data_IF_414425212420
#
_entry.id   IF_414425212420
#
_cell.length_a   1.000
_cell.length_b   1.000
_cell.length_c   1.000
_cell.angle_alpha   90.00
_cell.angle_beta   90.00
_cell.angle_gamma   90.00
#
_symmetry.space_group_name_H-M   'P 1'
#
loop_
_entity.id
_entity.type
_entity.pdbx_description
1 polymer ?
#
# COMPACT_ATOMS: atom_id res chain seq x y z
N UNK A 1 11.67 16.18 10.73
CA UNK A 1 12.20 16.68 9.53
C UNK A 1 11.12 17.18 8.72
N UNK A 2 9.64 17.09 9.04
CA UNK A 2 8.79 17.89 8.10
C UNK A 2 8.85 19.40 8.17
N UNK A 3 9.43 20.00 9.28
CA UNK A 3 9.66 21.40 9.48
C UNK A 3 11.35 21.62 9.49
N UNK A 4 11.68 20.95 8.34
CA UNK A 4 12.79 21.39 7.92
C UNK A 4 13.68 22.23 7.54
N UNK A 5 14.44 23.01 6.71
CA UNK A 5 14.30 24.27 6.29
C UNK A 5 14.38 23.15 4.49
N UNK A 6 15.31 22.50 4.72
CA UNK A 6 15.28 22.14 3.27
C UNK A 6 14.63 21.03 3.01
N UNK A 7 13.28 20.68 3.69
CA UNK A 7 12.12 19.61 3.01
C UNK A 7 11.14 20.14 2.07
N UNK A 8 11.33 21.47 2.17
CA UNK A 8 10.64 22.42 0.83
C UNK A 8 11.06 22.86 -0.44
N UNK A 9 12.47 22.71 -0.33
CA UNK A 9 13.61 23.22 -1.27
C UNK A 9 14.33 21.60 -1.82
N UNK A 10 13.62 20.73 -1.61
CA UNK A 10 14.04 19.25 -2.47
C UNK A 10 13.75 19.79 -3.34
N UNK A 11 15.02 18.92 -4.65
CA UNK A 11 14.45 18.68 -5.69
C UNK A 11 13.25 17.74 -6.45
N UNK A 12 13.04 16.79 -5.22
CA UNK A 12 11.86 16.36 -5.85
C UNK A 12 11.29 15.60 -3.79
N UNK A 13 10.21 14.95 -4.01
CA UNK A 13 9.83 14.44 -2.70
C UNK A 13 10.27 13.11 -2.36
N UNK A 14 10.63 13.25 -0.92
CA UNK A 14 11.48 12.50 0.06
C UNK A 14 10.70 11.84 0.60
N UNK A 15 10.71 10.39 0.90
CA UNK A 15 10.00 9.56 1.53
C UNK A 15 10.96 8.80 2.42
N UNK A 16 10.95 8.87 3.11
CA UNK A 16 11.23 8.29 4.73
C UNK A 16 10.71 7.21 5.23
N UNK A 17 10.94 5.84 5.61
CA UNK A 17 9.97 4.80 5.98
C UNK A 17 10.61 4.25 7.65
N UNK A 18 10.00 3.60 8.40
CA UNK A 18 10.74 3.17 9.52
C UNK A 18 9.82 1.95 9.68
N UNK A 19 10.76 1.12 9.88
CA UNK A 19 9.94 -0.56 10.39
C UNK A 19 10.74 -0.97 11.48
N UNK A 20 9.61 -1.16 12.48
CA UNK A 20 10.19 -1.67 13.47
C UNK A 20 10.16 -3.36 14.00
N UNK A 21 9.57 -3.63 12.94
CA UNK A 21 9.63 -5.27 13.24
C UNK A 21 10.43 -6.40 12.13
N UNK A 22 10.57 -7.49 12.11
CA UNK A 22 11.19 -8.84 11.72
C UNK A 22 10.92 -8.32 10.01
N UNK A 23 10.05 -8.45 9.86
CA UNK A 23 8.58 -7.97 8.77
C UNK A 23 8.93 -6.74 8.56
N UNK A 24 9.03 -6.69 7.15
CA UNK A 24 8.50 -5.59 6.23
C UNK A 24 7.69 -5.66 5.93
N UNK A 25 6.37 -4.52 6.85
CA UNK A 25 5.05 -3.88 7.26
C UNK A 25 5.17 -2.21 6.09
N UNK A 26 6.00 -2.44 6.05
CA UNK A 26 5.81 -0.60 5.43
C UNK A 26 6.67 -0.14 4.13
N UNK A 27 6.47 -1.48 3.26
CA UNK A 27 7.72 -1.46 2.34
C UNK A 27 8.70 -0.44 2.50
N UNK A 28 9.91 -0.67 3.14
CA UNK A 28 10.43 0.06 3.54
C UNK A 28 11.93 0.15 2.01
N UNK A 29 12.01 -0.96 1.80
CA UNK A 29 13.38 -0.64 0.56
C UNK A 29 12.87 -0.32 -0.58
N UNK A 30 11.68 0.51 -0.73
CA UNK A 30 11.10 1.13 -2.21
C UNK A 30 11.32 2.33 -1.62
N UNK A 31 11.54 3.14 -0.26
CA UNK A 31 11.90 5.13 0.55
C UNK A 31 13.19 5.12 -0.19
N UNK A 32 13.12 6.46 -0.46
CA UNK A 32 14.12 7.17 -0.66
C UNK A 32 15.33 7.12 0.54
N UNK A 33 15.23 7.16 1.56
CA UNK A 33 15.60 6.94 3.14
C UNK A 33 15.02 5.34 3.93
N UNK A 34 15.10 4.34 4.42
CA UNK A 34 14.66 3.36 5.09
C UNK A 34 15.75 3.09 6.55
N UNK A 35 14.98 2.97 7.46
CA UNK A 35 15.09 2.46 8.80
C UNK A 35 15.22 1.44 9.23
N UNK A 36 15.13 0.27 9.59
CA UNK A 36 14.79 -1.08 10.42
C UNK A 36 15.70 -0.96 11.50
N UNK A 37 15.05 -0.90 12.52
CA UNK A 37 15.34 -1.06 14.16
C UNK A 37 15.55 -2.89 14.51
N UNK A 38 16.57 -2.06 14.57
CA UNK A 38 17.75 -3.30 15.24
C UNK A 38 18.66 -3.32 16.22
N UNK A 39 19.00 -4.26 16.50
CA UNK A 39 19.76 -4.18 18.19
C UNK A 39 21.48 -4.55 18.21
N UNK A 40 21.97 -4.11 18.25
CA UNK A 40 23.20 -4.63 18.41
C UNK A 40 23.80 -5.29 18.88
N UNK A 41 25.23 -6.10 18.60
CA UNK A 41 26.10 -7.08 19.33
C UNK A 41 25.76 -7.09 21.01
N UNK A 42 25.97 -5.66 21.96
CA UNK A 42 25.88 -5.34 23.15
C UNK A 42 24.50 -5.21 23.62
N UNK A 43 23.62 -5.33 22.98
CA UNK A 43 22.19 -4.84 22.92
C UNK A 43 21.60 -3.54 22.74
N UNK A 44 22.49 -2.57 22.56
CA UNK A 44 22.33 -1.23 21.76
C UNK A 44 21.45 -1.03 20.79
N UNK A 45 20.41 -0.43 21.07
CA UNK A 45 19.24 0.15 19.56
C UNK A 45 20.00 0.86 18.66
N UNK A 46 19.62 0.51 17.36
CA UNK A 46 20.42 1.10 16.41
C UNK A 46 19.44 0.93 14.95
N UNK A 47 19.68 1.23 14.32
CA UNK A 47 18.98 1.01 12.83
C UNK A 47 19.97 0.38 11.63
N UNK A 48 19.44 -0.84 10.86
CA UNK A 48 20.14 -1.30 9.62
C UNK A 48 19.67 -0.15 8.64
N UNK A 49 20.62 0.82 7.39
CA UNK A 49 19.80 1.62 7.00
C UNK A 49 19.81 1.65 5.57
N UNK A 50 18.66 1.95 4.44
CA UNK A 50 19.01 1.70 3.04
C UNK A 50 18.65 2.80 2.40
N UNK A 51 19.22 3.29 1.36
CA UNK A 51 18.92 4.45 0.72
C UNK A 51 18.89 4.46 -0.73
N UNK A 52 18.31 5.41 -1.31
CA UNK A 52 18.05 5.22 -3.18
C UNK A 52 17.20 4.34 -3.64
N UNK A 53 15.40 3.89 -2.62
CA UNK A 53 14.54 3.29 -3.28
C UNK A 53 13.50 3.75 -3.84
N UNK A 54 12.98 3.33 -4.58
CA UNK A 54 12.05 4.06 -4.89
C UNK A 54 11.29 3.15 -6.38
N UNK A 55 9.87 3.56 -6.55
CA UNK A 55 9.09 2.86 -7.57
C UNK A 55 8.63 3.83 -8.84
N UNK A 56 8.01 4.27 -9.60
CA UNK A 56 7.37 4.60 -11.29
C UNK A 56 8.77 4.04 -12.27
N UNK A 57 9.11 5.19 -13.01
CA UNK A 57 9.62 4.67 -13.68
C UNK A 57 11.14 3.65 -13.83
N UNK A 58 11.94 3.98 -13.07
CA UNK A 58 13.09 3.12 -12.48
C UNK A 58 12.55 2.79 -11.12
N UNK A 59 12.14 1.33 -11.25
CA UNK A 59 12.02 0.78 -9.54
C UNK A 59 13.69 0.06 -8.99
N UNK A 60 13.81 0.47 -8.33
CA UNK A 60 14.88 0.39 -7.30
C UNK A 60 14.78 -0.08 -6.14
N UNK A 61 15.31 -1.28 -5.31
CA UNK A 61 15.32 -1.30 -3.85
C UNK A 61 16.57 -0.48 -3.43
N UNK A 62 16.21 0.22 -2.25
CA UNK A 62 17.36 1.21 -1.53
C UNK A 62 18.46 0.07 -1.36
N UNK A 63 19.85 0.68 -1.36
CA UNK A 63 21.32 0.34 -1.86
C UNK A 63 21.53 0.46 -0.60
N UNK A 64 22.31 -0.66 0.48
CA UNK A 64 22.30 -0.41 1.99
C UNK A 64 23.69 0.47 2.64
N UNK A 65 23.49 1.32 3.07
CA UNK A 65 24.31 2.58 4.17
C UNK A 65 24.72 1.89 5.07
N UNK A 66 24.03 1.84 6.06
CA UNK A 66 24.71 1.40 7.27
C UNK A 66 24.21 -0.07 7.47
N UNK A 67 24.74 -1.11 8.35
CA UNK A 67 24.42 -2.37 8.73
C UNK A 67 23.88 -1.99 9.85
N UNK A 68 24.59 -0.64 10.91
CA UNK A 68 24.13 -0.64 12.44
C UNK A 68 24.40 1.30 12.25
N UNK A 69 23.65 1.37 12.44
CA UNK A 69 23.37 3.01 12.62
C UNK A 69 22.97 2.82 14.23
N UNK A 70 23.50 3.83 15.42
CA UNK A 70 23.25 3.83 16.43
C UNK A 70 22.44 4.54 16.34
N UNK A 71 21.22 4.44 17.36
CA UNK A 71 19.73 4.91 17.19
C UNK A 71 20.04 6.50 17.73
N UNK A 72 21.01 7.00 17.88
CA UNK A 72 21.34 8.53 18.45
C UNK A 72 21.78 9.37 17.45
N UNK A 73 22.10 8.29 16.17
CA UNK A 73 22.92 8.85 15.15
C UNK A 73 21.69 9.69 13.88
N UNK A 74 20.69 8.76 14.16
CA UNK A 74 19.64 8.85 13.31
C UNK A 74 19.18 10.47 12.44
N UNK A 75 19.10 11.68 13.46
CA UNK A 75 19.10 12.81 12.85
C UNK A 75 20.28 13.14 12.15
N UNK A 76 21.15 13.08 12.45
CA UNK A 76 22.09 13.72 11.41
C UNK A 76 22.91 12.42 10.36
N UNK A 77 22.32 11.32 10.37
CA UNK A 77 22.06 10.43 8.70
C UNK A 77 21.61 10.72 7.85
N UNK A 78 20.19 10.88 8.29
CA UNK A 78 18.85 11.54 7.71
C UNK A 78 18.95 13.17 7.13
N UNK A 79 19.61 13.88 8.01
CA UNK A 79 20.18 15.47 7.37
C UNK A 79 21.22 15.63 6.58
N UNK A 80 22.41 14.36 6.71
CA UNK A 80 23.44 14.49 5.73
C UNK A 80 22.91 13.61 4.40
N UNK A 81 22.15 13.14 4.30
CA UNK A 81 21.59 12.72 3.21
C UNK A 81 20.36 13.77 2.53
N UNK A 82 19.72 14.45 3.03
CA UNK A 82 18.84 15.46 2.33
C UNK A 82 19.89 16.42 2.25
N UNK A 83 21.03 17.24 2.89
CA UNK A 83 22.25 17.96 2.20
C UNK A 83 22.77 17.33 1.18
N UNK A 84 22.83 16.25 0.89
CA UNK A 84 23.70 15.77 -0.47
C UNK A 84 22.87 15.78 -1.60
N UNK A 85 21.01 15.13 -0.79
CA UNK A 85 20.39 15.43 -2.26
C UNK A 85 19.84 16.70 -2.49
N UNK A 86 19.54 17.80 -1.40
CA UNK A 86 19.51 19.21 -1.79
C UNK A 86 20.50 20.06 -2.84
N UNK A 87 21.80 19.73 -2.28
CA UNK A 87 23.21 20.06 -3.33
C UNK A 87 23.42 19.58 -4.73
N UNK A 88 23.17 17.97 -4.91
CA UNK A 88 23.54 17.47 -6.16
C UNK A 88 22.23 17.28 -6.61
N UNK A 89 21.16 17.07 -6.46
CA UNK A 89 20.13 16.80 -7.14
C UNK A 89 19.48 17.92 -8.17
N UNK A 90 18.95 16.86 -9.35
CA UNK A 90 18.55 17.78 -10.34
C UNK A 90 17.25 18.72 -9.97
N UNK A 91 17.35 19.60 -10.19
CA UNK A 91 16.01 20.72 -10.20
C UNK A 91 15.70 21.07 -11.80
N UNK A 92 16.00 20.52 -12.48
CA UNK A 92 15.40 20.86 -14.06
C UNK A 92 14.80 19.93 -14.36
N UNK A 93 14.84 18.45 -14.17
CA UNK A 93 14.42 17.46 -15.03
C UNK A 93 13.51 16.84 -13.67
N UNK A 94 11.98 17.03 -14.54
CA UNK A 94 11.07 16.97 -13.19
C UNK A 94 10.67 15.20 -13.02
N UNK A 95 11.09 14.97 -14.41
CA UNK A 95 10.59 13.30 -14.37
C UNK A 95 12.06 12.51 -13.77
N UNK A 96 13.43 12.72 -13.82
CA UNK A 96 14.42 12.50 -13.38
C UNK A 96 14.91 12.96 -11.95
N UNK A 97 14.39 13.18 -11.10
CA UNK A 97 14.87 14.47 -10.10
C UNK A 97 14.46 13.85 -8.74
N UNK A 98 14.02 12.83 -8.75
CA UNK A 98 14.39 12.26 -7.60
C UNK A 98 15.85 11.38 -6.91
N UNK A 99 15.77 11.08 -5.78
CA UNK A 99 17.17 10.35 -5.62
C UNK A 99 17.70 9.41 -5.96
N UNK A 100 17.50 8.61 -6.67
CA UNK A 100 17.62 7.40 -7.17
C UNK A 100 18.07 7.45 -8.84
N UNK A 101 17.92 8.69 -8.86
CA UNK A 101 18.64 9.27 -10.35
C UNK A 101 19.92 10.02 -9.63
N UNK A 102 19.53 10.48 -9.23
CA UNK A 102 21.02 11.43 -8.77
C UNK A 102 22.21 10.44 -8.48
N UNK A 103 22.14 9.14 -7.82
CA UNK A 103 22.81 7.87 -7.59
C UNK A 103 22.99 7.56 -8.74
N UNK A 104 21.82 7.12 -9.26
CA UNK A 104 22.41 6.57 -10.93
C UNK A 104 23.22 7.25 -11.58
N UNK A 105 23.09 8.93 -11.76
CA UNK A 105 24.04 9.34 -12.57
C UNK A 105 25.03 10.08 -11.90
N UNK A 106 25.75 9.84 -10.56
CA UNK A 106 27.09 10.06 -10.15
C UNK A 106 27.65 8.29 -9.73
N UNK A 107 26.63 7.83 -9.50
CA UNK A 107 27.25 5.85 -9.03
C UNK A 107 27.13 6.14 -7.89
N UNK A 108 26.83 5.22 -7.06
CA UNK A 108 26.63 5.15 -5.29
C UNK A 108 28.24 5.60 -4.60
N UNK A 109 29.27 5.03 -5.00
CA UNK A 109 30.27 4.96 -4.61
C UNK A 109 30.86 6.71 -4.52
N UNK A 110 30.53 6.94 -5.20
CA UNK A 110 30.13 8.83 -5.56
C UNK A 110 29.49 9.68 -4.12
N UNK A 111 28.12 8.75 -4.12
CA UNK A 111 26.96 9.56 -3.57
C UNK A 111 27.11 9.32 -2.40
N UNK A 112 28.13 8.08 -2.06
CA UNK A 112 28.30 7.36 -0.58
C UNK A 112 29.57 8.29 0.09
N UNK A 113 30.26 8.87 -0.72
CA UNK A 113 32.02 9.01 -0.11
C UNK A 113 30.86 10.99 -0.33
N UNK A 114 30.42 12.03 -0.57
CA UNK A 114 29.35 12.99 -0.45
C UNK A 114 28.26 12.98 0.74
N UNK A 115 27.59 11.75 1.05
CA UNK A 115 27.11 11.66 2.09
C UNK A 115 28.08 11.58 3.75
N UNK A 116 29.23 10.67 3.50
CA UNK A 116 30.38 10.25 4.77
C UNK A 116 30.67 11.60 4.48
N UNK A 117 30.99 12.93 4.23
CA UNK A 117 31.49 13.80 4.27
C UNK A 117 30.71 14.84 4.94
N UNK A 118 29.10 15.20 4.28
CA UNK A 118 27.79 15.28 4.91
C UNK A 118 27.62 15.40 7.03
N UNK A 119 27.92 13.78 6.91
CA UNK A 119 27.75 12.85 8.00
C UNK A 119 28.74 13.37 9.14
N UNK A 120 29.81 13.54 9.07
CA UNK A 120 30.98 14.04 9.51
C UNK A 120 30.87 15.68 10.01
N UNK A 121 30.19 16.53 8.94
CA UNK A 121 29.89 18.01 8.90
C UNK A 121 28.72 18.04 10.25
N UNK A 122 27.96 17.19 10.25
CA UNK A 122 26.42 16.84 10.86
C UNK A 122 26.82 16.39 12.32
N UNK A 123 27.80 15.45 12.67
CA UNK A 123 28.05 15.69 13.97
C UNK A 123 29.71 16.47 14.79
N UNK A 124 30.27 17.68 13.77
CA UNK A 124 30.87 18.14 14.38
C UNK A 124 29.56 19.35 14.84
N UNK A 125 28.60 19.61 14.10
CA UNK A 125 27.63 20.86 14.52
C UNK A 125 26.49 20.49 15.63
N UNK A 126 26.53 21.05 16.10
CA UNK A 126 25.58 21.59 17.74
C UNK A 126 24.11 21.40 17.10
N UNK A 127 24.08 21.96 15.87
CA UNK A 127 22.85 22.28 15.18
C UNK A 127 21.98 21.26 15.07
N UNK A 128 22.41 19.27 14.76
CA UNK A 128 21.54 18.49 14.52
C UNK A 128 22.04 18.25 15.80
N UNK A 129 20.50 17.99 16.31
CA UNK A 129 20.49 17.02 17.66
C UNK A 129 20.43 15.85 17.44
N UNK A 130 21.41 15.21 18.74
CA UNK A 130 21.10 13.65 19.28
C UNK A 130 19.91 13.13 19.25
N UNK A 131 19.37 12.14 19.01
CA UNK A 131 18.50 11.68 19.53
C UNK A 131 18.23 10.69 20.85
N UNK A 132 17.93 11.42 21.80
CA UNK A 132 17.67 10.66 23.06
C UNK A 132 16.96 9.85 22.97
N UNK A 133 17.23 8.47 23.46
CA UNK A 133 16.45 7.45 23.39
C UNK A 133 16.46 6.69 25.23
N UNK A 134 15.22 6.89 25.55
CA UNK A 134 14.87 7.10 26.91
C UNK A 134 15.03 4.90 27.02
N UNK A 135 15.15 4.60 27.94
CA UNK A 135 14.88 3.33 28.30
C UNK A 135 14.26 2.30 28.04
N UNK A 136 13.96 1.39 27.41
CA UNK A 136 12.27 0.67 27.07
C UNK A 136 11.69 0.63 28.29
N UNK A 137 10.70 1.30 27.98
CA UNK A 137 9.46 1.26 28.86
C UNK A 137 8.76 -0.44 28.58
N UNK A 138 8.19 -0.76 29.39
CA UNK A 138 7.46 -1.96 28.88
C UNK A 138 6.42 -1.58 28.70
N UNK A 139 6.13 -2.26 27.46
CA UNK A 139 4.81 -1.69 26.98
C UNK A 139 3.47 -2.25 27.77
N UNK A 140 2.94 -1.42 28.29
CA UNK A 140 1.77 -1.52 29.15
C UNK A 140 0.53 -1.51 28.61
N UNK A 141 -0.61 -1.82 29.20
CA UNK A 141 -2.17 -1.81 29.05
C UNK A 141 -2.38 0.21 29.19
N UNK A 142 -3.02 0.76 28.37
CA UNK A 142 -3.21 1.49 29.03
C UNK A 142 -4.24 2.28 30.02
N UNK A 143 -4.59 3.16 30.96
CA UNK A 143 -4.83 2.76 32.17
C UNK A 143 -5.97 3.72 32.56
N UNK A 144 -6.59 3.92 31.06
CA UNK A 144 -7.42 5.18 30.85
C UNK A 144 -8.75 4.61 31.20
N UNK A 145 -10.37 5.37 31.80
CA UNK A 145 -11.46 4.76 31.62
C UNK A 145 -11.74 4.65 30.31
N UNK A 146 -12.48 3.68 29.95
CA UNK A 146 -13.40 3.27 28.68
C UNK A 146 -13.91 4.08 28.73
N UNK A 147 -14.39 4.70 27.52
CA UNK A 147 -15.26 5.44 26.87
C UNK A 147 -16.37 4.73 26.70
N UNK A 148 -17.47 5.52 26.93
CA UNK A 148 -19.20 4.85 26.54
C UNK A 148 -19.22 4.14 25.17
N UNK A 149 -19.33 3.04 24.82
CA UNK A 149 -19.66 1.66 23.52
C UNK A 149 -20.69 2.29 23.30
N UNK A 150 -20.80 2.58 22.10
CA UNK A 150 -22.51 2.78 21.00
C UNK A 150 -22.55 1.50 20.85
N UNK A 151 -24.13 1.26 20.97
CA UNK A 151 -24.68 -0.18 20.65
C UNK A 151 -24.65 -0.15 19.15
N UNK A 152 -24.78 -1.25 18.45
CA UNK A 152 -24.36 -1.87 16.94
C UNK A 152 -25.73 -0.79 15.81
N UNK A 153 -26.80 -0.96 16.76
CA UNK A 153 -27.99 -0.65 16.48
C UNK A 153 -28.12 0.96 16.19
N UNK A 154 -27.06 2.17 17.34
CA UNK A 154 -27.00 3.03 17.12
C UNK A 154 -25.85 3.65 16.10
N UNK A 155 -24.93 2.87 15.93
CA UNK A 155 -23.97 2.98 15.25
C UNK A 155 -24.50 2.93 13.57
N UNK A 156 -25.16 1.93 12.96
CA UNK A 156 -26.29 1.26 11.55
C UNK A 156 -27.16 2.59 11.45
N UNK A 157 -27.44 3.02 12.79
CA UNK A 157 -28.36 4.50 12.41
C UNK A 157 -27.41 5.67 11.90
N UNK A 158 -26.88 5.97 12.31
CA UNK A 158 -25.57 7.10 12.61
C UNK A 158 -24.92 7.10 11.22
N UNK A 159 -24.58 5.79 10.55
CA UNK A 159 -23.99 5.74 9.65
C UNK A 159 -24.51 5.59 8.12
N UNK A 160 -26.09 5.08 8.39
CA UNK A 160 -27.01 5.48 7.34
C UNK A 160 -27.68 6.59 7.43
N UNK A 161 -27.84 7.67 7.85
CA UNK A 161 -27.81 8.71 8.35
C UNK A 161 -27.32 9.71 7.63
N UNK A 162 -25.99 8.95 7.29
CA UNK A 162 -24.89 10.05 6.91
C UNK A 162 -25.09 10.81 5.46
N UNK A 163 -25.48 11.95 5.39
CA UNK A 163 -25.43 12.92 3.96
C UNK A 163 -24.82 12.65 2.84
N UNK A 164 -24.76 12.00 1.80
CA UNK A 164 -24.03 12.26 0.68
C UNK A 164 -23.09 13.60 0.76
N UNK A 165 -21.87 13.42 0.20
CA UNK A 165 -21.23 15.05 0.33
C UNK A 165 -21.24 15.49 -1.22
N UNK A 166 -21.36 14.31 -2.33
CA UNK A 166 -21.81 14.56 -3.77
C UNK A 166 -21.37 13.45 -4.62
N UNK A 167 -21.63 13.56 -5.75
CA UNK A 167 -21.08 12.10 -6.88
C UNK A 167 -19.44 12.20 -6.50
N UNK A 168 -19.65 10.38 -6.77
CA UNK A 168 -17.99 10.50 -6.35
C UNK A 168 -17.17 10.64 -4.98
N UNK A 169 -18.02 11.18 -4.87
CA UNK A 169 -17.22 11.88 -3.45
C UNK A 169 -17.48 11.18 -1.53
N UNK A 170 -18.41 10.79 -1.68
CA UNK A 170 -19.22 10.01 -0.85
C UNK A 170 -18.65 8.45 -0.68
N UNK A 171 -17.81 8.06 0.09
CA UNK A 171 -17.64 6.35 -0.09
C UNK A 171 -18.61 5.46 -0.35
N UNK A 172 -18.89 4.23 -1.20
CA UNK A 172 -19.84 3.74 -1.08
C UNK A 172 -19.54 2.31 -0.02
N UNK A 173 -20.79 2.61 0.90
CA UNK A 173 -20.89 1.77 2.21
C UNK A 173 -21.26 0.53 1.63
N UNK A 174 -20.09 -0.72 1.96
CA UNK A 174 -20.12 -2.26 1.98
C UNK A 174 -20.98 -2.82 3.10
N UNK A 175 -22.49 -2.80 2.81
CA UNK A 175 -23.44 -3.70 3.70
C UNK A 175 -22.74 -5.10 4.38
N UNK A 176 -22.44 -5.41 5.72
CA UNK A 176 -21.98 -6.36 6.26
C UNK A 176 -23.38 -7.12 6.82
N UNK A 177 -23.64 -7.92 7.06
CA UNK A 177 -24.82 -8.44 7.18
C UNK A 177 -24.53 -9.38 8.18
N UNK A 178 -25.50 -9.01 9.02
CA UNK A 178 -25.94 -9.19 10.51
C UNK A 178 -24.64 -10.58 10.96
N UNK A 179 -23.76 -10.35 11.81
CA UNK A 179 -22.79 -11.50 12.06
C UNK A 179 -23.12 -12.66 12.58
N UNK A 180 -23.78 -13.47 11.93
CA UNK A 180 -23.64 -15.17 12.63
C UNK A 180 -22.19 -15.59 12.96
N UNK A 181 -21.99 -16.71 13.59
CA UNK A 181 -20.89 -17.60 14.10
C UNK A 181 -20.02 -17.72 13.25
N UNK A 182 -20.55 -17.81 11.62
CA UNK A 182 -19.20 -18.09 10.89
C UNK A 182 -18.48 -16.45 9.84
N UNK A 183 -19.73 -15.59 10.39
CA UNK A 183 -18.94 -14.12 9.62
C UNK A 183 -18.04 -13.96 10.59
N UNK A 184 -17.65 -14.10 12.39
CA UNK A 184 -16.86 -13.74 13.19
C UNK A 184 -15.79 -14.56 12.43
N UNK A 185 -16.00 -16.49 12.71
CA UNK A 185 -14.67 -17.08 12.73
C UNK A 185 -14.29 -16.66 11.15
N UNK A 186 -14.44 -16.02 10.19
CA UNK A 186 -14.02 -15.70 9.43
C UNK A 186 -13.11 -14.72 9.28
N UNK A 187 -13.98 -13.92 10.17
CA UNK A 187 -13.36 -12.13 10.16
C UNK A 187 -11.88 -12.24 11.02
N UNK A 188 -11.86 -13.32 12.28
CA UNK A 188 -11.30 -13.55 13.05
C UNK A 188 -10.15 -13.81 12.71
N UNK A 189 -10.45 -15.38 11.66
CA UNK A 189 -8.87 -15.45 10.92
C UNK A 189 -8.25 -14.97 9.71
N UNK A 190 -8.55 -14.06 9.25
CA UNK A 190 -8.46 -13.06 8.19
C UNK A 190 -8.10 -11.67 8.92
N UNK A 191 -8.59 -10.74 9.80
CA UNK A 191 -8.51 -9.65 10.32
C UNK A 191 -8.06 -9.98 11.86
N UNK A 192 -7.47 -10.71 12.36
CA UNK A 192 -6.92 -10.54 13.53
C UNK A 192 -5.78 -11.50 14.02
N UNK A 193 -4.54 -10.98 15.26
CA UNK A 193 -3.25 -11.21 15.24
C UNK A 193 -3.11 -11.07 16.54
N UNK A 194 -2.34 -11.80 16.83
CA UNK A 194 -2.29 -11.67 18.47
C UNK A 194 -1.23 -10.56 18.74
N UNK A 195 -1.49 -10.15 19.72
CA UNK A 195 -0.86 -8.88 20.18
C UNK A 195 0.81 -9.17 20.85
N UNK A 196 2.06 -8.95 20.88
CA UNK A 196 3.07 -9.53 21.98
C UNK A 196 2.82 -9.72 23.09
N UNK A 197 1.80 -8.77 23.69
CA UNK A 197 1.16 -9.08 25.25
C UNK A 197 0.25 -9.72 25.21
N UNK A 198 0.27 -10.90 26.19
CA UNK A 198 -0.74 -11.77 26.40
C UNK A 198 -1.73 -11.64 26.47
N UNK A 199 -3.14 -12.33 26.23
CA UNK A 199 -4.54 -12.03 26.15
C UNK A 199 -4.73 -10.90 25.13
N UNK A 200 -4.06 -10.08 24.34
CA UNK A 200 -4.31 -9.37 23.59
C UNK A 200 -4.25 -9.52 21.96
N UNK A 201 -5.12 -8.61 21.20
CA UNK A 201 -5.02 -8.78 19.79
C UNK A 201 -4.88 -7.42 19.43
N UNK A 202 -4.30 -7.56 18.19
CA UNK A 202 -4.40 -6.58 16.90
C UNK A 202 -5.73 -7.12 15.80
N UNK A 203 -6.48 -5.66 15.66
CA UNK A 203 -7.88 -6.02 14.86
C UNK A 203 -7.73 -5.36 13.72
N UNK A 204 -7.82 -5.96 12.77
CA UNK A 204 -7.88 -5.14 11.22
C UNK A 204 -9.30 -4.57 11.08
N UNK A 205 -9.75 -2.99 10.73
CA UNK A 205 -10.34 -2.96 10.62
C UNK A 205 -10.42 -2.57 8.71
N UNK A 206 -11.31 -3.49 8.04
CA UNK A 206 -10.80 -3.42 6.43
C UNK A 206 -11.53 -1.82 6.13
N UNK A 207 -11.19 -1.38 5.37
CA UNK A 207 -11.76 0.20 4.70
C UNK A 207 -11.63 -0.01 3.23
N UNK A 208 -12.92 -0.04 2.75
CA UNK A 208 -12.45 -0.65 1.17
C UNK A 208 -12.10 0.48 0.25
N UNK A 209 -10.80 0.61 -0.47
CA UNK A 209 -10.14 1.14 -1.50
C UNK A 209 -9.70 2.43 -0.39
N UNK A 210 -9.50 2.20 0.80
CA UNK A 210 -9.16 3.25 1.75
C UNK A 210 -10.61 4.63 1.69
N UNK A 211 -11.18 4.04 1.65
CA UNK A 211 -12.49 5.40 1.42
C UNK A 211 -13.33 5.18 3.16
N UNK A 212 -13.98 5.94 3.81
CA UNK A 212 -14.53 5.97 4.55
C UNK A 212 -15.39 7.23 4.64
N UNK A 213 -16.52 7.35 5.32
CA UNK A 213 -17.32 8.39 5.73
C UNK A 213 -17.09 8.96 6.99
N UNK A 214 -17.04 10.26 7.06
CA UNK A 214 -16.95 11.45 8.62
C UNK A 214 -17.73 10.13 9.65
N UNK A 215 -18.69 9.85 9.45
CA UNK A 215 -19.30 9.26 10.62
C UNK A 215 -18.93 7.63 10.68
N UNK A 216 -18.25 6.70 9.95
CA UNK A 216 -17.19 6.18 10.36
C UNK A 216 -15.77 6.13 10.75
N UNK A 217 -15.39 7.37 10.50
CA UNK A 217 -14.26 7.69 11.28
C UNK A 217 -14.98 7.84 12.76
N UNK A 218 -16.05 8.51 13.13
CA UNK A 218 -16.26 9.24 14.55
C UNK A 218 -16.55 7.57 15.23
N UNK A 219 -17.18 6.96 14.52
CA UNK A 219 -17.23 5.58 15.16
C UNK A 219 -15.85 4.72 15.30
N UNK A 220 -15.35 4.45 14.40
CA UNK A 220 -13.28 3.98 14.64
C UNK A 220 -13.11 5.27 16.55
N UNK A 221 -12.66 6.14 16.02
CA UNK A 221 -12.65 7.35 16.97
C UNK A 221 -13.41 6.15 18.46
N UNK A 222 -14.49 6.11 18.41
CA UNK A 222 -15.18 5.73 19.71
C UNK A 222 -14.80 4.74 19.82
N UNK A 223 -14.52 3.33 19.07
CA UNK A 223 -14.21 2.34 19.25
C UNK A 223 -12.84 1.86 19.90
N UNK A 224 -11.68 2.75 19.39
CA UNK A 224 -10.23 2.90 19.67
C UNK A 224 -10.32 2.95 21.23
N UNK A 225 -11.04 4.08 21.51
CA UNK A 225 -10.91 4.51 23.25
C UNK A 225 -11.60 3.32 23.54
N UNK A 226 -12.86 2.94 23.62
CA UNK A 226 -13.78 1.51 24.48
C UNK A 226 -12.95 0.42 24.60
N UNK A 227 -12.24 0.22 23.24
CA UNK A 227 -11.35 -1.33 23.31
C UNK A 227 -10.05 -1.15 23.20
N UNK A 228 -9.40 -0.22 22.60
CA UNK A 228 -8.22 -0.39 22.65
C UNK A 228 -7.37 0.94 23.14
N UNK A 229 -6.15 1.12 22.67
CA UNK A 229 -5.65 2.54 23.73
C UNK A 229 -5.95 3.95 22.68
N UNK A 230 -7.21 4.12 22.51
CA UNK A 230 -7.75 4.85 21.79
C UNK A 230 -6.87 5.74 20.40
N UNK A 231 -5.86 4.88 19.79
CA UNK A 231 -5.17 4.91 18.73
C UNK A 231 -5.88 4.07 17.63
N UNK A 232 -5.66 4.35 16.76
CA UNK A 232 -5.58 3.29 15.24
C UNK A 232 -4.46 3.51 14.64
N UNK A 233 -3.96 2.56 13.97
CA UNK A 233 -2.82 3.13 12.86
C UNK A 233 -3.43 2.91 11.68
N UNK A 234 -2.91 3.18 10.24
CA UNK A 234 -3.49 3.48 9.38
C UNK A 234 -2.17 2.25 8.58
N UNK A 235 -2.75 1.02 7.72
CA UNK A 235 -1.64 0.42 6.87
C UNK A 235 -1.50 0.68 5.27
N UNK A 236 -0.45 0.49 4.85
CA UNK A 236 -0.29 0.70 3.55
C UNK A 236 -0.96 -0.41 2.30
N UNK A 237 -1.78 -1.25 3.36
CA UNK A 237 -3.18 -1.88 2.36
C UNK A 237 -4.48 -0.79 2.80
N UNK A 238 -4.15 0.25 3.44
CA UNK A 238 -5.49 1.42 3.63
C UNK A 238 -6.14 0.74 4.72
N UNK A 239 -5.97 0.56 5.59
CA UNK A 239 -7.03 -0.33 6.76
C UNK A 239 -6.67 0.27 7.76
N UNK A 240 -7.53 0.08 8.94
CA UNK A 240 -7.33 0.50 10.31
C UNK A 240 -6.94 -0.42 10.81
N UNK A 241 -5.88 -0.17 11.93
CA UNK A 241 -5.56 -1.61 12.73
C UNK A 241 -5.50 -0.98 14.18
N UNK A 242 -6.63 -1.83 15.06
CA UNK A 242 -6.79 -1.70 16.66
C UNK A 242 -5.76 -1.97 17.28
N UNK A 243 -5.15 -1.64 18.48
CA UNK A 243 -4.23 -2.33 19.55
C UNK A 243 -4.84 -2.30 20.91
N UNK A 244 -4.59 -3.75 21.39
CA UNK A 244 -4.78 -3.77 22.82
C UNK A 244 -5.76 -4.42 23.06
N UNK A 245 -6.69 -4.80 21.87
CA UNK A 245 -7.86 -5.81 22.23
C UNK A 245 -8.09 -6.59 22.80
N UNK A 246 -8.45 -6.83 24.32
CA UNK A 246 -8.30 -8.08 25.03
C UNK A 246 -9.38 -8.91 23.99
N UNK A 247 -9.00 -10.43 24.33
CA UNK A 247 -9.49 -11.69 23.86
C UNK A 247 -10.88 -11.70 23.83
N UNK A 248 -11.26 -11.06 24.81
CA UNK A 248 -12.64 -11.07 25.61
C UNK A 248 -13.57 -10.44 24.63
N UNK A 249 -13.48 -9.19 23.79
CA UNK A 249 -13.75 -8.00 23.52
C UNK A 249 -13.88 -8.23 21.79
N UNK A 250 -13.05 -9.09 21.53
CA UNK A 250 -13.21 -9.01 20.04
C UNK A 250 -14.35 -9.66 19.36
N UNK A 251 -15.09 -10.31 19.65
CA UNK A 251 -16.69 -10.19 19.36
C UNK A 251 -17.41 -9.36 19.09
N UNK A 252 -17.30 -8.73 20.18
CA UNK A 252 -18.02 -7.18 20.52
C UNK A 252 -17.69 -6.27 19.56
N UNK A 253 -16.52 -5.55 19.51
CA UNK A 253 -15.77 -5.39 18.57
C UNK A 253 -16.03 -5.45 16.82
N UNK A 254 -16.03 -7.00 16.92
CA UNK A 254 -16.42 -7.05 15.11
C UNK A 254 -17.78 -6.89 14.74
N UNK A 255 -18.83 -7.00 16.10
CA UNK A 255 -20.35 -6.20 15.67
C UNK A 255 -20.68 -5.08 15.38
N UNK A 256 -19.67 -3.91 16.00
CA UNK A 256 -19.37 -2.60 15.55
C UNK A 256 -19.02 -2.03 14.69
N UNK A 257 -17.82 -2.94 14.65
CA UNK A 257 -17.25 -2.96 12.87
C UNK A 257 -18.21 -2.95 11.73
N UNK A 258 -18.69 -4.28 12.22
CA UNK A 258 -19.96 -4.28 11.27
C UNK A 258 -21.31 -4.00 10.57
N UNK A 259 -21.96 -3.09 12.23
CA UNK A 259 -22.75 -1.96 11.99
C UNK A 259 -22.16 -1.23 11.31
N UNK A 260 -20.70 -0.32 11.49
CA UNK A 260 -19.91 0.47 10.83
C UNK A 260 -19.96 0.05 9.07
N UNK A 261 -19.98 -0.54 9.22
CA UNK A 261 -19.70 -1.65 7.43
C UNK A 261 -18.35 -1.66 7.33
N UNK A 262 -17.48 -1.61 8.13
CA UNK A 262 -16.20 -2.22 8.29
C UNK A 262 -15.43 -3.17 8.83
N UNK A 263 -16.34 -3.98 8.90
CA UNK A 263 -16.23 -5.67 9.50
C UNK A 263 -15.96 -6.71 8.55
N UNK A 264 -15.75 -6.49 7.39
CA UNK A 264 -15.21 -7.08 5.92
C UNK A 264 -14.04 -8.17 6.62
N UNK A 265 -14.27 -9.59 6.10
CA UNK A 265 -13.49 -10.71 6.88
C UNK A 265 -12.38 -10.34 5.42
N UNK A 266 -11.59 -9.65 5.05
CA UNK A 266 -11.06 -9.22 3.80
C UNK A 266 -9.04 -9.30 3.99
N UNK A 267 -9.18 -8.46 5.14
CA UNK A 267 -7.96 -8.06 5.49
C UNK A 267 -6.99 -9.40 5.26
N UNK A 268 -5.21 -9.18 4.78
CA UNK A 268 -4.67 -9.75 4.67
C UNK A 268 -5.10 -11.40 3.26
N UNK A 269 -6.26 -10.62 2.70
CA UNK A 269 -6.54 -11.79 1.69
C UNK A 269 -6.38 -10.59 0.58
N UNK A 270 -6.76 -11.65 -1.15
CA UNK A 270 -6.94 -10.77 -2.30
C UNK A 270 -8.30 -10.09 -2.29
N UNK A 271 -8.77 -9.93 -1.79
CA UNK A 271 -10.02 -9.19 -1.72
C UNK A 271 -10.11 -8.14 -1.03
N UNK A 272 -8.84 -7.90 -0.62
CA UNK A 272 -8.29 -6.55 0.05
C UNK A 272 -7.83 -5.92 -0.85
N UNK A 273 -8.05 -5.09 -2.22
CA UNK A 273 -8.25 -4.62 -3.07
C UNK A 273 -7.12 -3.34 -2.57
N UNK A 274 -5.72 -3.10 -2.67
CA UNK A 274 -5.47 -1.38 -2.47
C UNK A 274 -5.43 -0.34 -3.99
N UNK A 275 -5.80 0.57 -3.70
CA UNK A 275 -6.23 1.58 -4.99
C UNK A 275 -5.39 2.94 -4.59
N UNK A 276 -4.06 3.39 -6.10
CA UNK A 276 -4.78 5.01 -5.72
C UNK A 276 -5.98 5.33 -5.79
N UNK A 277 -5.92 7.05 -5.42
CA UNK A 277 -7.14 7.42 -6.11
C UNK A 277 -7.31 7.88 -7.98
N UNK A 278 -6.54 7.43 -8.92
CA UNK A 278 -7.20 7.15 -10.15
C UNK A 278 -7.48 8.59 -10.72
N UNK A 279 -7.84 8.64 -11.85
CA UNK A 279 -8.56 9.90 -12.54
C UNK A 279 -9.78 10.32 -12.05
N UNK A 280 -10.66 9.75 -10.61
CA UNK A 280 -11.58 10.07 -9.82
C UNK A 280 -11.15 11.15 -9.38
N UNK A 281 -9.96 11.27 -8.79
CA UNK A 281 -9.83 13.22 -8.22
C UNK A 281 -7.96 13.08 -8.46
N UNK A 282 -7.25 12.24 -9.43
CA UNK A 282 -5.47 12.82 -9.70
C UNK A 282 -5.92 12.83 -11.33
N UNK A 283 -5.21 14.45 -11.09
CA UNK A 283 -5.01 14.67 -13.02
C UNK A 283 -3.82 14.22 -13.45
N UNK A 284 -3.19 13.38 -12.93
CA UNK A 284 -2.06 12.75 -13.40
C UNK A 284 -2.34 11.18 -13.64
N UNK A 285 -3.45 10.83 -13.03
CA UNK A 285 -4.41 9.76 -13.40
C UNK A 285 -4.18 9.08 -14.79
N UNK A 286 -4.24 7.92 -15.55
CA UNK A 286 -4.72 7.70 -17.07
C UNK A 286 -6.23 7.42 -17.06
N UNK A 287 -6.16 6.28 -15.80
CA UNK A 287 -7.82 5.18 -15.72
C UNK A 287 -7.86 5.49 -14.26
N UNK A 288 -9.29 5.13 -14.22
CA UNK A 288 -10.28 5.06 -12.56
C UNK A 288 -9.91 3.50 -12.04
N UNK A 289 -8.69 4.15 -11.32
CA UNK A 289 -8.32 3.14 -10.67
C UNK A 289 -8.75 2.52 -9.09
N UNK A 290 -9.58 3.43 -8.94
CA UNK A 290 -11.20 3.13 -7.86
C UNK A 290 -11.74 2.04 -8.44
N UNK A 291 -12.15 2.75 -9.15
CA UNK A 291 -13.21 1.92 -10.75
C UNK A 291 -12.77 0.45 -10.61
N UNK A 292 -11.82 -0.04 -11.30
CA UNK A 292 -11.44 -1.19 -11.19
C UNK A 292 -11.22 -1.68 -9.63
N UNK A 293 -10.66 -1.33 -9.24
CA UNK A 293 -10.59 -1.87 -7.55
C UNK A 293 -12.13 -2.40 -6.86
N UNK A 294 -13.03 -1.29 -6.96
CA UNK A 294 -14.52 -1.45 -6.81
C UNK A 294 -15.31 -3.05 -7.55
N UNK A 295 -15.19 -2.75 -8.76
CA UNK A 295 -15.24 -3.49 -9.99
C UNK A 295 -14.32 -5.20 -9.23
N UNK A 296 -13.44 -4.92 -8.67
CA UNK A 296 -12.93 -6.46 -8.22
C UNK A 296 -12.87 -6.89 -6.68
N UNK A 297 -13.16 -5.98 -6.16
CA UNK A 297 -14.23 -6.34 -5.01
C UNK A 297 -14.84 -6.68 -4.65
N UNK A 298 -16.02 -6.40 -5.68
CA UNK A 298 -17.49 -6.94 -5.97
C UNK A 298 -17.35 -8.31 -6.32
N UNK A 299 -16.41 -8.64 -7.18
CA UNK A 299 -16.27 -10.01 -7.84
C UNK A 299 -15.38 -10.97 -7.48
N UNK A 300 -14.90 -10.09 -6.39
CA UNK A 300 -14.45 -10.99 -5.42
C UNK A 300 -15.32 -11.75 -3.76
N UNK A 301 -16.39 -10.74 -3.76
CA UNK A 301 -16.82 -10.93 -2.52
C UNK A 301 -18.04 -12.18 -2.94
N UNK A 302 -18.16 -12.29 -4.03
CA UNK A 302 -19.17 -12.91 -4.49
C UNK A 302 -18.78 -13.93 -4.85
N UNK A 303 -16.74 -14.60 -4.84
CA UNK A 303 -16.90 -15.71 -5.15
C UNK A 303 -15.16 -16.26 -4.46
N UNK A 304 -15.90 -16.76 -3.14
CA UNK A 304 -15.02 -16.84 -2.19
C UNK A 304 -14.31 -17.83 -1.61
N UNK A 305 -14.42 -19.38 -2.96
CA UNK A 305 -13.95 -19.76 -3.30
C UNK A 305 -12.25 -19.52 -4.00
N UNK A 306 -12.36 -18.41 -4.84
CA UNK A 306 -11.39 -17.46 -5.61
C UNK A 306 -10.83 -16.87 -4.46
N UNK A 307 -11.51 -16.39 -3.46
CA UNK A 307 -10.69 -15.51 -2.40
C UNK A 307 -9.48 -16.77 -1.57
N UNK A 308 -10.17 -17.78 -1.57
CA UNK A 308 -9.52 -18.78 -0.42
C UNK A 308 -8.56 -19.83 -1.15
N UNK A 309 -8.39 -19.88 -2.58
CA UNK A 309 -7.60 -20.25 -3.20
C UNK A 309 -6.12 -19.92 -3.63
N UNK A 310 -6.67 -18.12 -3.18
CA UNK A 310 -5.20 -17.23 -3.60
C UNK A 310 -4.38 -16.96 -3.00
N UNK A 311 -3.62 -18.32 -1.66
CA UNK A 311 -3.03 -18.10 -0.99
C UNK A 311 -1.76 -17.12 -0.78
N UNK A 312 -2.25 -15.99 0.15
CA UNK A 312 -1.10 -14.69 0.09
C UNK A 312 -0.96 -13.29 -1.02
N UNK A 313 -1.88 -14.05 -1.78
CA UNK A 313 -1.48 -13.03 -2.78
C UNK A 313 -2.17 -12.03 -2.44
N UNK A 314 -1.91 -10.55 -3.22
CA UNK A 314 -2.07 -8.94 -3.15
C UNK A 314 -2.27 -8.65 -4.11
N UNK A 315 -3.73 -7.97 -4.38
CA UNK A 315 -3.56 -6.73 -5.58
C UNK A 315 -3.53 -5.67 -5.57
N UNK A 316 -2.98 -4.71 -6.06
CA UNK A 316 -2.78 -3.23 -6.15
C UNK A 316 -2.69 -2.90 -7.32
N UNK A 317 -3.40 -1.46 -7.36
CA UNK A 317 -3.78 -0.66 -8.67
C UNK A 317 -3.63 1.01 -8.85
N UNK A 318 -2.90 1.09 -9.70
CA UNK A 318 -2.15 2.64 -10.55
C UNK A 318 -3.20 2.74 -11.18
N UNK A 319 -3.44 4.25 -11.55
CA UNK A 319 -3.82 4.68 -12.25
C UNK A 319 -3.16 5.07 -13.67
N UNK A 320 -2.16 5.00 -13.29
CA UNK A 320 -0.66 5.81 -14.10
C UNK A 320 0.95 5.03 -13.13
N UNK A 321 1.41 4.89 -14.62
CA UNK A 321 3.25 4.87 -13.88
C UNK A 321 3.94 5.26 -12.98
N UNK A 322 3.08 6.18 -12.13
CA UNK A 322 3.39 6.94 -10.95
C UNK A 322 3.46 6.24 -9.70
N UNK A 323 2.73 4.40 -9.63
CA UNK A 323 2.63 3.80 -8.82
C UNK A 323 2.99 3.51 -7.67
N UNK A 324 1.85 5.14 -7.26
CA UNK A 324 0.91 5.52 -5.93
C UNK A 324 0.48 4.31 -5.40
N UNK A 325 -0.49 3.50 -5.76
CA UNK A 325 -1.15 2.38 -5.67
C UNK A 325 -0.16 1.03 -5.79
N UNK A 326 1.28 1.49 -5.43
CA UNK A 326 2.54 0.61 -5.14
C UNK A 326 2.11 -1.04 -5.97
N UNK A 327 1.78 -1.05 -7.03
CA UNK A 327 1.30 -2.05 -8.11
C UNK A 327 2.86 -2.49 -8.52
N UNK A 328 4.08 -1.59 -8.49
CA UNK A 328 5.23 -2.71 -8.54
C UNK A 328 5.54 -3.61 -7.47
N UNK A 329 5.08 -3.82 -6.04
CA UNK A 329 5.20 -4.43 -5.23
C UNK A 329 4.50 -5.54 -5.08
N UNK A 330 3.09 -5.59 -5.82
CA UNK A 330 2.22 -6.30 -5.55
C UNK A 330 2.84 -7.74 -6.12
N UNK A 331 1.70 -9.24 -5.48
CA UNK A 331 1.54 -10.50 -6.18
C UNK A 331 1.02 -9.97 -7.35
N UNK A 332 -0.14 -9.58 -7.64
CA UNK A 332 -0.87 -8.90 -8.84
C UNK A 332 -0.71 -7.54 -8.53
N UNK A 333 -0.43 -7.05 -9.77
CA UNK A 333 -0.19 -5.28 -9.87
C UNK A 333 -1.14 -4.80 -11.20
N UNK A 334 -1.98 -3.95 -10.98
CA UNK A 334 -2.29 -3.47 -12.46
C UNK A 334 -1.92 -1.89 -11.97
N UNK A 335 -1.55 -1.56 -13.82
CA UNK A 335 -0.76 0.04 -14.19
C UNK A 335 -1.99 0.49 -15.04
N UNK A 336 -2.76 1.79 -14.69
CA UNK A 336 -3.59 2.16 -16.00
C UNK A 336 -3.07 2.79 -17.28
N UNK A 337 -3.45 2.29 -18.31
CA UNK A 337 -2.58 2.46 -19.09
C UNK A 337 -3.78 2.72 -20.37
N UNK A 338 -3.58 3.59 -21.92
CA UNK A 338 -4.31 3.44 -22.97
C UNK A 338 -4.06 2.69 -23.72
N UNK A 339 -4.70 2.28 -24.59
CA UNK A 339 -5.00 1.86 -25.69
C UNK A 339 -5.40 2.01 -27.17
N UNK A 340 -5.14 2.76 -27.94
CA UNK A 340 -5.77 3.34 -29.23
C UNK A 340 -6.28 2.07 -30.19
N UNK A 341 -7.43 1.97 -30.81
CA UNK A 341 -8.46 1.46 -31.54
C UNK A 341 -8.99 2.13 -32.18
N UNK A 342 -8.45 2.46 -33.85
CA UNK A 342 -8.55 2.95 -34.53
C UNK A 342 -8.58 4.80 -34.01
N UNK A 343 -9.60 5.57 -33.94
CA UNK A 343 -9.50 6.98 -33.50
C UNK A 343 -9.96 6.83 -31.99
N UNK A 344 -10.47 5.88 -31.87
CA UNK A 344 -10.91 5.96 -29.89
C UNK A 344 -10.02 5.28 -28.77
N UNK A 345 -10.18 6.03 -28.01
CA UNK A 345 -9.41 5.31 -26.57
C UNK A 345 -10.13 4.31 -26.01
N UNK A 346 -9.19 2.90 -25.60
CA UNK A 346 -9.61 1.71 -24.60
C UNK A 346 -8.75 1.89 -23.51
N UNK A 347 -9.67 2.55 -22.28
CA UNK A 347 -8.62 2.15 -20.95
C UNK A 347 -8.06 0.44 -21.10
N UNK A 348 -6.75 0.41 -20.53
CA UNK A 348 -6.30 -0.70 -20.23
C UNK A 348 -5.33 -1.20 -18.81
N UNK A 349 -5.39 -1.91 -18.55
CA UNK A 349 -3.97 -2.33 -17.66
C UNK A 349 -3.08 -2.88 -18.21
N UNK A 350 -1.69 -2.47 -17.81
CA UNK A 350 -0.90 -3.63 -17.64
C UNK A 350 -0.80 -4.34 -16.73
N UNK A 351 -0.56 -5.80 -16.99
CA UNK A 351 -0.75 -6.67 -15.88
C UNK A 351 0.61 -7.00 -15.14
N UNK A 352 0.86 -7.13 -14.05
CA UNK A 352 2.28 -7.52 -13.35
C UNK A 352 2.16 -8.43 -12.37
N UNK A 353 3.31 -9.47 -12.75
CA UNK A 353 3.01 -10.46 -11.45
C UNK A 353 4.22 -10.89 -11.02
N UNK A 354 4.73 -10.86 -9.62
CA UNK A 354 5.90 -11.31 -8.86
C UNK A 354 6.74 -10.28 -8.00
N UNK A 355 5.64 -9.18 -8.00
CA UNK A 355 6.32 -8.07 -6.60
C UNK A 355 6.24 -8.66 -5.42
N UNK A 356 7.05 -8.00 -4.78
CA UNK A 356 7.00 -8.23 -3.08
C UNK A 356 8.02 -7.74 -2.07
N UNK A 357 7.92 -7.27 -1.06
CA UNK A 357 9.00 -6.54 -0.41
C UNK A 357 9.21 -7.59 0.77
N UNK A 358 10.56 -7.84 1.37
CA UNK A 358 11.33 -8.11 2.58
C UNK A 358 11.80 -7.20 3.09
N UNK A 359 12.11 -7.37 4.45
CA UNK A 359 13.66 -6.97 5.32
C UNK A 359 15.06 -6.43 4.13
N UNK A 360 15.37 -7.66 3.55
CA UNK A 360 16.57 -7.52 2.37
C UNK A 360 16.41 -6.98 1.26
N UNK A 361 15.13 -6.23 0.57
CA UNK A 361 14.52 -5.91 -0.18
C UNK A 361 13.34 -5.74 -1.06
N UNK A 362 13.52 -5.60 -2.28
CA UNK A 362 12.21 -5.48 -3.12
C UNK A 362 12.06 -6.29 -4.16
N UNK A 363 11.39 -7.06 -4.52
CA UNK A 363 11.10 -7.56 -5.93
C UNK A 363 10.06 -6.78 -6.54
N UNK A 364 10.08 -6.47 -7.73
CA UNK A 364 9.43 -5.64 -8.41
C UNK A 364 9.07 -6.87 -9.75
N UNK A 365 7.52 -6.29 -9.56
CA UNK A 365 6.57 -7.20 -10.46
C UNK A 365 6.99 -6.90 -11.95
N UNK A 366 7.20 -7.78 -12.99
CA UNK A 366 7.26 -7.57 -14.37
C UNK A 366 5.96 -7.86 -15.29
N UNK A 367 5.84 -7.15 -16.42
CA UNK A 367 4.79 -7.19 -16.83
C UNK A 367 4.74 -8.37 -17.77
N UNK A 368 3.45 -8.98 -17.68
CA UNK A 368 2.63 -10.20 -18.38
C UNK A 368 2.29 -9.71 -19.53
N UNK A 369 0.92 -8.68 -19.00
CA UNK A 369 -0.10 -8.88 -20.46
C UNK A 369 -0.23 -7.22 -20.37
N UNK A 370 -1.30 -6.79 -21.29
CA UNK A 370 -1.92 -5.09 -21.74
C UNK A 370 -3.30 -5.58 -21.76
N UNK A 371 -4.26 -5.42 -21.22
CA UNK A 371 -5.48 -6.31 -20.77
C UNK A 371 -6.46 -4.80 -20.87
N UNK A 372 -7.68 -4.91 -21.78
CA UNK A 372 -8.46 -4.04 -21.48
C UNK A 372 -9.37 -4.16 -20.14
N UNK A 373 -9.69 -2.45 -19.44
CA UNK A 373 -10.16 -2.81 -18.17
C UNK A 373 -11.22 -3.73 -17.75
N UNK A 374 -12.06 -3.89 -18.93
CA UNK A 374 -13.24 -4.92 -18.55
C UNK A 374 -12.98 -5.78 -18.36
N UNK A 375 -11.96 -6.85 -19.07
CA UNK A 375 -11.35 -8.03 -18.87
C UNK A 375 -10.34 -8.04 -18.13
N UNK A 376 -10.18 -7.68 -16.54
CA UNK A 376 -9.56 -7.56 -15.36
C UNK A 376 -9.84 -8.55 -14.47
N UNK A 377 -11.43 -8.52 -14.31
CA UNK A 377 -11.23 -9.72 -13.08
C UNK A 377 -11.67 -11.10 -13.92
N UNK A 378 -11.55 -11.60 -15.38
CA UNK A 378 -11.38 -12.58 -15.48
C UNK A 378 -9.91 -13.13 -15.60
N UNK A 379 -9.01 -11.90 -15.93
CA UNK A 379 -7.45 -11.95 -16.07
C UNK A 379 -6.97 -12.54 -14.75
N UNK A 380 -7.71 -12.13 -13.52
CA UNK A 380 -7.42 -12.37 -12.33
C UNK A 380 -7.81 -13.47 -11.61
N UNK A 381 -8.97 -14.32 -12.19
CA UNK A 381 -9.29 -15.39 -11.89
C UNK A 381 -8.53 -16.49 -13.03
N UNK A 382 -8.24 -16.27 -13.89
CA UNK A 382 -7.14 -17.16 -14.86
C UNK A 382 -5.77 -16.94 -14.12
N UNK A 383 -5.43 -15.68 -13.66
CA UNK A 383 -3.81 -15.95 -13.16
C UNK A 383 -4.13 -16.95 -11.83
N UNK A 384 -5.07 -16.66 -11.12
CA UNK A 384 -5.46 -17.92 -9.82
C UNK A 384 -5.30 -18.98 -10.16
N UNK A 385 -6.25 -19.76 -11.20
CA UNK A 385 -6.42 -20.89 -11.59
C UNK A 385 -5.28 -21.21 -12.40
N UNK A 386 -4.04 -20.53 -12.97
CA UNK A 386 -2.91 -20.89 -13.69
C UNK A 386 -1.92 -21.43 -12.39
N UNK A 387 -2.10 -20.54 -11.47
CA UNK A 387 -1.26 -20.75 -9.64
C UNK A 387 -1.80 -22.03 -8.95
N UNK A 388 -2.82 -22.38 -9.48
CA UNK A 388 -3.80 -23.57 -8.49
C UNK A 388 -3.15 -24.65 -9.41
N UNK A 389 -3.33 -24.90 -10.52
CA UNK A 389 -2.82 -25.85 -11.35
C UNK A 389 -1.47 -26.34 -11.25
N UNK A 390 -0.23 -25.01 -10.94
CA UNK A 390 0.93 -25.30 -11.29
C UNK A 390 2.50 -24.87 -10.18
N UNK A 391 1.30 -24.86 -9.08
CA UNK A 391 2.04 -24.69 -7.53
C UNK A 391 3.00 -25.72 -7.49
N UNK A 392 3.68 -25.49 -6.76
CA UNK A 392 4.33 -26.72 -5.82
C UNK A 392 3.29 -27.33 -4.69
N UNK A 393 3.88 -27.99 -4.41
CA UNK A 393 3.07 -28.47 -2.60
C UNK A 393 3.42 -27.38 -1.69
N UNK A 394 2.75 -26.60 -1.01
CA UNK A 394 3.23 -25.68 -0.35
C UNK A 394 3.02 -24.23 -0.32
N UNK A 395 3.78 -24.60 -1.26
CA UNK A 395 4.03 -22.77 -2.23
C UNK A 395 2.66 -21.86 -2.48
N UNK A 396 3.21 -20.53 -2.00
CA UNK A 396 2.20 -19.72 -2.01
C UNK A 396 2.00 -18.54 -3.18
N UNK A 397 1.19 -18.43 -3.77
CA UNK A 397 0.83 -17.31 -4.64
C UNK A 397 1.94 -15.84 -5.17
N UNK A 398 3.05 -15.50 -4.01
CA UNK A 398 3.69 -14.62 -4.27
C UNK A 398 4.68 -15.41 -4.53
N UNK A 399 5.26 -16.38 -4.19
CA UNK A 399 6.64 -17.59 -4.38
C UNK A 399 6.05 -17.51 -5.76
N UNK A 400 5.51 -18.10 -6.38
CA UNK A 400 4.62 -18.36 -7.42
C UNK A 400 5.12 -17.64 -8.62
N UNK A 401 4.61 -16.49 -8.16
CA UNK A 401 4.48 -15.41 -9.23
C UNK A 401 6.27 -14.71 -9.35
N UNK A 402 6.71 -15.36 -8.15
CA UNK A 402 8.22 -15.10 -8.37
C UNK A 402 8.76 -15.54 -9.27
N UNK A 403 8.71 -17.03 -9.11
CA UNK A 403 9.30 -17.82 -9.41
C UNK A 403 8.88 -18.11 -11.21
N UNK A 404 8.00 -17.98 -11.56
CA UNK A 404 6.99 -18.83 -12.81
C UNK A 404 8.08 -18.24 -13.76
N UNK A 405 8.51 -18.52 -14.93
CA UNK A 405 8.60 -17.56 -16.45
C UNK A 405 7.71 -17.08 -16.93
N UNK A 406 7.85 -15.84 -17.06
CA UNK A 406 7.12 -14.51 -17.60
C UNK A 406 6.07 -15.23 -18.60
N UNK A 407 7.07 -15.80 -19.75
CA UNK A 407 6.38 -16.64 -21.09
C UNK A 407 4.94 -17.25 -21.00
N UNK A 408 5.32 -17.97 -19.52
CA UNK A 408 4.24 -18.76 -18.95
C UNK A 408 2.97 -18.24 -18.83
N UNK A 409 2.67 -16.82 -17.99
CA UNK A 409 2.25 -16.12 -17.91
C UNK A 409 1.16 -15.36 -18.72
N UNK A 410 2.31 -14.93 -19.52
CA UNK A 410 2.13 -14.06 -21.28
C UNK A 410 0.82 -14.99 -21.78
N UNK A 411 1.06 -16.00 -22.33
CA UNK A 411 0.80 -17.46 -23.14
C UNK A 411 -0.89 -17.48 -21.87
N UNK A 412 -1.10 -17.81 -20.57
CA UNK A 412 -2.52 -17.92 -20.05
C UNK A 412 -3.40 -16.28 -20.20
N UNK A 413 -2.80 -15.63 -20.99
CA UNK A 413 -3.43 -14.15 -20.54
C UNK A 413 -3.76 -13.86 -22.19
N UNK A 414 -2.97 -14.62 -23.12
CA UNK A 414 -2.95 -14.23 -24.64
C UNK A 414 -4.19 -13.46 -25.40
N UNK A 415 -5.20 -14.59 -25.59
CA UNK A 415 -6.83 -14.17 -25.62
C UNK A 415 -7.09 -12.92 -25.40
N UNK A 416 -7.15 -12.78 -23.62
CA UNK A 416 -7.97 -11.33 -23.11
C UNK A 416 -6.65 -10.30 -23.81
N UNK A 417 -5.92 -10.14 -24.02
CA UNK A 417 -4.83 -8.93 -24.50
C UNK A 417 -5.59 -8.27 -26.28
N UNK A 418 -6.54 -9.25 -26.80
CA UNK A 418 -6.79 -9.01 -28.20
C UNK A 418 -7.82 -8.71 -28.13
N UNK A 419 -7.89 -7.43 -28.68
CA UNK A 419 -8.99 -6.55 -28.78
C UNK A 419 -8.95 -5.81 -30.24
N UNK A 420 -10.19 -5.70 -31.43
CA UNK A 420 -9.89 -5.68 -32.43
C UNK A 420 -11.04 -4.30 -33.02
N UNK A 421 -11.10 -3.86 -34.08
CA UNK A 421 -12.21 -2.69 -34.08
C UNK A 421 -13.96 -3.83 -34.24
N UNK A 422 -13.66 -4.75 -34.81
CA UNK A 422 -14.93 -5.93 -34.76
C UNK A 422 -15.42 -6.61 -33.59
N UNK A 423 -14.66 -6.96 -33.07
CA UNK A 423 -14.67 -7.23 -31.47
C UNK A 423 -15.06 -6.34 -30.44
N UNK A 424 -14.99 -5.10 -30.74
CA UNK A 424 -14.97 -3.95 -29.54
C UNK A 424 -16.31 -3.47 -29.46
N UNK A 425 -17.24 -3.47 -28.14
CA UNK A 425 -18.40 -3.10 -27.84
C UNK A 425 -18.21 -1.44 -27.96
N UNK A 426 -19.45 -0.76 -27.22
CA UNK A 426 -19.45 0.35 -26.75
C UNK A 426 -19.19 0.69 -25.84
N UNK A 427 -19.08 -0.64 -24.97
CA UNK A 427 -18.30 -0.14 -23.26
C UNK A 427 -17.26 -0.37 -23.14
N UNK A 428 -16.46 -0.97 -24.21
CA UNK A 428 -14.93 -0.71 -23.85
C UNK A 428 -14.01 0.23 -24.04
N UNK A 429 -15.14 1.25 -24.49
CA UNK A 429 -14.53 2.62 -24.57
C UNK A 429 -15.11 3.69 -23.49
N UNK A 430 -15.72 3.24 -22.59
CA UNK A 430 -16.07 3.79 -21.24
C UNK A 430 -15.17 3.45 -20.39
N UNK A 431 -14.67 4.18 -19.38
CA UNK A 431 -13.53 4.08 -18.39
C UNK A 431 -14.76 3.25 -17.09
N UNK A 432 -14.27 2.70 -16.15
CA UNK A 432 -15.08 1.89 -15.64
C UNK A 432 -15.59 3.05 -14.31
N UNK A 433 -16.61 2.88 -13.93
CA UNK A 433 -17.37 3.94 -13.13
C UNK A 433 -17.57 5.81 -13.83
N UNK A 434 -17.37 5.59 -15.03
CA UNK A 434 -17.63 6.66 -15.55
C UNK A 434 -18.68 6.24 -16.89
N UNK A 435 -19.16 7.18 -17.29
CA UNK A 435 -20.52 7.10 -18.25
C UNK A 435 -20.13 7.94 -19.53
N UNK A 436 -18.93 8.27 -19.55
CA UNK A 436 -18.75 9.24 -20.62
C UNK A 436 -17.63 8.25 -21.85
N UNK A 437 -17.39 8.59 -22.98
CA UNK A 437 -16.72 7.82 -24.02
C UNK A 437 -14.94 8.41 -23.10
N UNK A 438 -13.86 7.29 -23.63
CA UNK A 438 -12.58 8.01 -22.32
C UNK A 438 -11.95 8.63 -23.03
N UNK A 439 -11.70 9.52 -23.18
CA UNK A 439 -10.60 10.51 -23.02
C UNK A 439 -9.45 10.76 -22.22
N UNK A 440 -8.23 10.50 -22.40
CA UNK A 440 -7.67 10.07 -21.35
C UNK A 440 -6.60 11.98 -21.29
N UNK A 441 -6.93 12.18 -20.59
CA UNK A 441 -5.75 13.28 -20.04
C UNK A 441 -4.89 13.61 -20.28
N UNK A 442 -4.01 13.53 -21.10
CA UNK A 442 -2.34 12.96 -21.45
C UNK A 442 -1.69 14.59 -20.38
N UNK A 443 -1.43 14.77 -19.27
CA UNK A 443 -0.65 16.15 -18.66
C UNK A 443 0.38 15.77 -18.82
N UNK A 444 1.68 16.78 -18.90
CA UNK A 444 2.89 16.54 -18.51
C UNK A 444 3.22 17.02 -17.26
N UNK A 445 3.18 16.01 -16.72
CA UNK A 445 3.43 15.58 -15.22
C UNK A 445 4.90 14.47 -15.06
N UNK A 446 5.00 14.33 -13.70
CA UNK A 446 6.37 13.10 -13.30
C UNK A 446 6.23 12.09 -14.23
N UNK A 447 5.31 11.56 -15.05
CA UNK A 447 4.74 10.35 -15.05
C UNK A 447 4.75 10.31 -17.15
N UNK A 448 4.30 11.45 -17.55
CA UNK A 448 4.60 11.38 -18.75
C UNK A 448 5.77 10.87 -19.89
N UNK A 449 5.75 9.79 -19.75
CA UNK A 449 7.20 8.95 -20.62
C UNK A 449 6.35 7.94 -21.04
#
# INVERSE_FOLDING_TARGET
>A
LLRHRLASTLPRKFKIAFEGCPEDHVAAAINDLAFFAELGPAGERGFRVLAGGGTAIMCKSGGLLHDFLPAGELFRAAEAVLRVFHRLGDYQHKQRNRMKFLIKAIGWDAWHAEYLRELAACRESDAVPVLAIDPPDVESQPSWARGAVPTPALIATRVAAQQPLGPGITPTLVPVYMPGDESYVRWRATNVRPQKQFGYLLATATVPLGDMTSEQMRVVGELARAYGDGTVRVTPDQDLVFRWIAVSDARELFRRLSAASLGLAEASTIANVASCPGAESCRLAVTQSRGLGRLLEDYLRERPELVASADGARVKISGCPNGCGQHHIATIGFQGSVRRLGSRAVPQYFVMVGGGTTVDGASFARTAAKVPARRIPETLERLIAFYQRERQEGESAPVFFQRVPLERVSLELMDLQRLTEADAIPADFVDLAETGEFAPVVMDGECSA
#
